data_IF_632706507257
#
_entry.id   IF_632706507257
#
_cell.length_a   1.000
_cell.length_b   1.000
_cell.length_c   1.000
_cell.angle_alpha   90.00
_cell.angle_beta   90.00
_cell.angle_gamma   90.00
#
_symmetry.space_group_name_H-M   'P 1'
#
loop_
_entity.id
_entity.type
_entity.pdbx_description
1 polymer ?
#
# COMPACT_ATOMS: atom_id res chain seq x y z
N UNK A 1 -8.72 25.40 -44.53
CA UNK A 1 -9.57 24.91 -43.66
C UNK A 1 -8.56 23.32 -44.08
N UNK A 2 -7.55 23.30 -44.69
CA UNK A 2 -6.91 22.30 -45.56
C UNK A 2 -6.33 20.77 -44.37
N UNK A 3 -5.91 21.02 -42.99
CA UNK A 3 -5.79 20.10 -42.13
C UNK A 3 -7.06 19.05 -41.53
N UNK A 4 -7.88 20.14 -41.69
CA UNK A 4 -9.03 19.68 -41.30
C UNK A 4 -8.97 18.00 -40.95
N UNK A 5 -8.98 17.11 -41.76
CA UNK A 5 -8.59 15.61 -42.14
C UNK A 5 -7.25 15.44 -41.01
N UNK A 6 -6.46 16.15 -41.06
CA UNK A 6 -5.56 15.45 -40.39
C UNK A 6 -5.74 15.73 -38.38
N UNK A 7 -6.43 17.05 -38.38
CA UNK A 7 -6.82 16.90 -37.15
C UNK A 7 -7.67 16.20 -36.63
N UNK A 8 -8.84 15.59 -37.39
CA UNK A 8 -10.14 15.07 -36.95
C UNK A 8 -9.14 13.10 -36.84
N UNK A 9 -8.13 12.88 -37.96
CA UNK A 9 -7.32 11.39 -37.68
C UNK A 9 -6.61 11.82 -36.17
N UNK A 10 -6.15 12.49 -36.16
CA UNK A 10 -5.28 12.79 -34.98
C UNK A 10 -6.28 12.80 -33.51
N UNK A 11 -7.52 13.75 -33.37
CA UNK A 11 -8.30 13.70 -32.24
C UNK A 11 -8.77 11.99 -31.80
N UNK A 12 -9.39 11.51 -33.23
CA UNK A 12 -9.48 10.11 -33.56
C UNK A 12 -9.01 9.11 -32.54
N UNK A 13 -7.34 9.15 -33.11
CA UNK A 13 -6.47 8.39 -32.27
C UNK A 13 -6.22 8.67 -30.80
N UNK A 14 -6.19 9.84 -30.54
CA UNK A 14 -5.91 10.27 -29.26
C UNK A 14 -7.10 9.93 -28.32
N UNK A 15 -8.29 9.96 -28.87
CA UNK A 15 -9.54 9.56 -28.01
C UNK A 15 -9.84 7.97 -27.99
N UNK A 16 -9.20 7.35 -29.11
CA UNK A 16 -8.93 5.77 -28.83
C UNK A 16 -7.73 5.55 -27.98
N UNK A 17 -6.46 5.67 -28.22
CA UNK A 17 -5.58 6.26 -26.93
C UNK A 17 -6.03 6.25 -25.75
N UNK A 18 -6.73 6.94 -25.57
CA UNK A 18 -7.36 7.47 -24.29
C UNK A 18 -8.77 6.10 -23.74
N UNK A 19 -9.57 6.12 -24.22
CA UNK A 19 -10.43 5.01 -24.44
C UNK A 19 -9.27 3.45 -23.50
N UNK A 20 -8.70 3.39 -24.64
CA UNK A 20 -7.84 2.17 -23.96
C UNK A 20 -7.04 2.53 -22.33
N UNK A 21 -6.77 3.18 -22.41
CA UNK A 21 -5.96 3.56 -20.69
C UNK A 21 -6.95 3.73 -19.73
N UNK A 22 -8.27 4.01 -20.28
CA UNK A 22 -9.36 3.98 -19.19
C UNK A 22 -10.31 2.74 -19.29
N UNK A 23 -9.96 1.92 -20.22
CA UNK A 23 -10.31 0.62 -20.09
C UNK A 23 -9.51 -0.38 -19.15
N UNK A 24 -8.65 0.05 -18.79
CA UNK A 24 -7.55 -0.99 -17.74
C UNK A 24 -8.47 -0.35 -16.13
N UNK A 25 -8.55 1.23 -16.12
CA UNK A 25 -8.99 1.05 -14.59
C UNK A 25 -10.85 0.53 -14.41
N UNK A 26 -11.47 0.27 -15.60
CA UNK A 26 -12.68 -0.45 -15.75
C UNK A 26 -12.28 -1.42 -15.27
N UNK A 27 -11.42 -2.52 -15.94
CA UNK A 27 -11.39 -3.86 -15.95
C UNK A 27 -11.19 -4.04 -13.99
N UNK A 28 -10.02 -3.66 -13.69
CA UNK A 28 -9.81 -3.48 -12.66
C UNK A 28 -10.65 -3.40 -11.30
N UNK A 29 -11.48 -2.18 -11.40
CA UNK A 29 -12.99 -1.88 -10.57
C UNK A 29 -13.50 -3.12 -10.61
N UNK A 30 -13.93 -3.73 -12.11
CA UNK A 30 -14.56 -4.50 -11.66
C UNK A 30 -13.98 -6.47 -11.03
N UNK A 31 -13.19 -6.21 -11.19
CA UNK A 31 -12.35 -7.13 -10.41
C UNK A 31 -12.20 -7.59 -9.10
N UNK A 32 -11.70 -6.04 -8.47
CA UNK A 32 -11.96 -5.61 -7.16
C UNK A 32 -13.33 -5.46 -6.71
N UNK A 33 -14.35 -5.16 -7.41
CA UNK A 33 -16.14 -5.38 -6.72
C UNK A 33 -16.03 -7.00 -6.53
N UNK A 34 -15.52 -7.85 -7.81
CA UNK A 34 -15.42 -9.41 -7.03
C UNK A 34 -15.05 -10.04 -6.32
N UNK A 35 -13.43 -9.35 -5.88
CA UNK A 35 -12.67 -9.62 -4.25
C UNK A 35 -13.82 -9.31 -3.37
N UNK A 36 -14.18 -8.06 -3.07
CA UNK A 36 -14.82 -7.53 -2.32
C UNK A 36 -16.32 -8.30 -1.98
N UNK A 37 -16.92 -8.82 -3.18
CA UNK A 37 -17.72 -10.03 -3.21
C UNK A 37 -17.70 -11.37 -2.68
N UNK A 38 -16.78 -11.64 -3.00
CA UNK A 38 -16.03 -12.71 -1.95
C UNK A 38 -15.86 -12.55 -1.05
N UNK A 39 -15.24 -11.16 -0.32
CA UNK A 39 -14.59 -11.13 1.02
C UNK A 39 -15.73 -11.06 1.89
N UNK A 40 -16.86 -10.14 1.22
CA UNK A 40 -18.70 -10.28 1.86
C UNK A 40 -18.94 -11.96 2.22
N UNK A 41 -18.98 -12.48 1.29
CA UNK A 41 -19.48 -13.86 1.07
C UNK A 41 -18.86 -14.51 2.23
N UNK A 42 -17.69 -14.83 2.47
CA UNK A 42 -16.84 -15.28 3.75
C UNK A 42 -17.06 -14.85 5.14
N UNK A 43 -17.06 -13.56 5.06
CA UNK A 43 -17.84 -12.33 6.25
C UNK A 43 -18.95 -12.63 6.99
N UNK A 44 -20.03 -12.92 5.59
CA UNK A 44 -21.58 -13.23 5.99
C UNK A 44 -21.16 -14.86 6.33
N UNK A 45 -20.44 -15.97 5.80
CA UNK A 45 -20.67 -17.08 6.48
C UNK A 45 -20.57 -17.29 7.49
N UNK A 46 -19.46 -16.77 8.12
CA UNK A 46 -18.49 -16.64 9.56
C UNK A 46 -19.41 -15.70 10.75
N UNK A 47 -20.14 -15.06 10.33
CA UNK A 47 -20.82 -14.49 11.07
C UNK A 47 -22.54 -15.38 11.35
N UNK A 48 -22.77 -15.83 10.27
CA UNK A 48 -24.21 -16.85 10.29
C UNK A 48 -22.85 -18.16 11.48
N UNK A 49 -22.29 -18.76 11.29
CA UNK A 49 -21.15 -20.06 12.39
C UNK A 49 -21.43 -18.59 13.51
N UNK A 50 -21.48 -17.81 13.94
CA UNK A 50 -21.25 -16.92 14.95
C UNK A 50 -19.97 -16.88 15.77
N UNK A 51 -18.77 -16.86 14.31
CA UNK A 51 -17.41 -16.87 14.66
C UNK A 51 -16.94 -15.15 14.78
N UNK A 52 -17.56 -14.42 14.32
CA UNK A 52 -17.28 -12.91 14.50
C UNK A 52 -18.36 -12.30 14.60
N UNK A 53 -18.21 -10.58 14.99
CA UNK A 53 -19.07 -10.56 15.47
C UNK A 53 -19.28 -9.24 14.42
N UNK A 54 -20.42 -8.80 14.23
CA UNK A 54 -20.84 -7.57 13.44
C UNK A 54 -19.71 -6.55 13.04
N UNK A 55 -19.28 -6.09 14.55
CA UNK A 55 -18.13 -5.00 14.61
C UNK A 55 -16.69 -5.57 13.70
N UNK A 56 -16.49 -7.01 13.46
CA UNK A 56 -15.74 -7.39 12.79
C UNK A 56 -15.88 -8.03 11.45
N UNK A 57 -16.72 -7.65 11.34
CA UNK A 57 -17.38 -7.70 9.54
C UNK A 57 -16.98 -7.16 8.75
N UNK A 58 -16.17 -6.05 8.41
CA UNK A 58 -15.65 -5.47 7.86
C UNK A 58 -13.99 -5.31 7.36
N UNK A 59 -13.66 -5.79 9.40
CA UNK A 59 -12.49 -5.88 8.86
C UNK A 59 -12.10 -7.38 8.36
N UNK A 60 -13.48 -8.44 8.24
CA UNK A 60 -12.81 -9.61 8.02
C UNK A 60 -13.01 -9.96 6.28
N UNK A 61 -13.94 -9.18 5.85
CA UNK A 61 -14.86 -8.90 4.78
C UNK A 61 -12.96 -8.63 3.87
N UNK A 62 -12.48 -7.60 4.55
CA UNK A 62 -11.16 -6.43 3.60
C UNK A 62 -10.18 -7.51 3.78
N UNK A 63 -10.16 -8.21 4.29
CA UNK A 63 -8.90 -9.73 4.76
C UNK A 63 -8.89 -9.84 3.72
N UNK A 64 -10.52 -11.07 3.60
CA UNK A 64 -10.22 -11.87 2.47
C UNK A 64 -10.43 -11.72 1.50
N UNK A 65 -11.06 -10.42 1.33
CA UNK A 65 -10.54 -9.28 -0.48
C UNK A 65 -9.19 -9.48 -0.99
N UNK A 66 -7.80 -8.99 0.39
CA UNK A 66 -6.81 -9.09 -0.08
C UNK A 66 -6.45 -9.90 -0.18
N UNK A 67 -6.58 -11.02 0.47
CA UNK A 67 -6.70 -12.60 0.50
C UNK A 67 -6.37 -12.90 -0.74
N UNK A 68 -7.67 -12.48 -1.54
CA UNK A 68 -8.48 -13.17 -2.74
C UNK A 68 -7.67 -12.67 -3.76
N UNK A 69 -7.34 -11.18 -3.68
CA UNK A 69 -6.50 -10.32 -4.74
C UNK A 69 -4.86 -11.11 -4.68
N UNK A 70 -4.61 -10.81 -3.47
CA UNK A 70 -3.14 -11.56 -3.62
C UNK A 70 -2.63 -12.73 -4.13
N UNK A 71 -3.79 -13.94 -4.00
CA UNK A 71 -4.04 -15.39 -4.22
C UNK A 71 -3.92 -15.14 -6.39
N UNK A 72 -4.88 -14.23 -6.54
CA UNK A 72 -4.81 -13.70 -7.55
C UNK A 72 -4.39 -12.91 -8.66
N UNK A 73 -3.72 -12.54 -8.00
CA UNK A 73 -2.15 -10.82 -8.84
C UNK A 73 -1.96 -11.78 -10.46
N UNK A 74 -1.64 -13.40 -10.57
CA UNK A 74 -1.68 -13.63 -11.94
C UNK A 74 -2.53 -14.21 -12.78
N UNK A 75 -3.57 -14.42 -12.69
CA UNK A 75 -5.00 -14.89 -12.90
C UNK A 75 -4.69 -13.09 -14.48
N UNK A 76 -5.49 -14.04 -15.37
CA UNK A 76 -5.49 -13.23 -16.67
C UNK A 76 -6.64 -12.55 -16.33
N UNK A 77 -7.20 -11.15 -16.59
CA UNK A 77 -8.23 -10.72 -16.27
C UNK A 77 -9.21 -10.04 -17.55
N UNK A 78 -8.08 -9.55 -17.86
CA UNK A 78 -8.02 -8.65 -19.47
C UNK A 78 -8.84 -9.29 -20.36
N UNK A 79 -10.06 -9.14 -21.28
CA UNK A 79 -11.05 -9.91 -21.77
C UNK A 79 -10.05 -9.91 -23.17
N UNK A 80 -9.72 -9.16 -24.19
CA UNK A 80 -9.05 -9.67 -25.00
C UNK A 80 -6.84 -9.78 -25.35
N UNK A 81 -6.18 -9.09 -24.23
CA UNK A 81 -5.23 -9.63 -24.42
C UNK A 81 -4.40 -10.43 -23.32
N UNK A 82 -5.12 -11.01 -23.03
CA UNK A 82 -4.33 -11.96 -21.63
C UNK A 82 -3.51 -11.01 -20.52
N UNK A 83 -4.05 -10.20 -20.22
CA UNK A 83 -3.12 -8.92 -19.21
C UNK A 83 -3.16 -9.85 -17.72
N UNK A 84 -2.76 -9.74 -16.68
CA UNK A 84 -2.51 -10.14 -15.84
C UNK A 84 -3.47 -9.31 -14.82
N UNK A 85 -3.89 -9.59 -13.58
CA UNK A 85 -4.30 -8.34 -13.09
C UNK A 85 -3.16 -7.70 -12.50
N UNK A 86 -1.60 -8.23 -12.41
CA UNK A 86 -0.79 -7.16 -11.84
C UNK A 86 -0.27 -6.39 -13.16
N UNK A 87 -0.48 -6.78 -14.15
CA UNK A 87 0.17 -5.58 -15.21
C UNK A 87 -1.27 -4.49 -15.48
N UNK A 88 -2.84 -5.10 -15.36
CA UNK A 88 -4.05 -4.61 -15.39
C UNK A 88 -2.94 -3.39 -14.47
N UNK A 89 -2.99 -3.67 -13.24
CA UNK A 89 -2.62 -2.55 -12.01
C UNK A 89 -1.96 -1.54 -12.32
N UNK A 90 -0.78 -2.23 -13.25
CA UNK A 90 0.66 -1.39 -13.76
C UNK A 90 0.33 -0.43 -14.30
N UNK A 91 -0.69 -0.59 -15.70
CA UNK A 91 -1.21 0.60 -16.50
C UNK A 91 -2.30 0.94 -16.49
N UNK A 92 -2.78 0.86 -14.87
CA UNK A 92 -4.14 2.23 -14.26
C UNK A 92 -3.60 2.99 -13.84
N UNK A 93 -4.23 4.39 -13.96
CA UNK A 93 -4.42 5.24 -14.04
C UNK A 93 -3.37 5.31 -12.52
N UNK A 94 -2.42 6.53 -12.20
CA UNK A 94 -1.82 6.50 -10.98
C UNK A 94 -2.95 7.24 -10.13
N UNK A 95 -2.92 7.03 -9.04
CA UNK A 95 -4.28 7.52 -8.22
C UNK A 95 -3.06 8.33 -6.95
N UNK A 96 -3.35 9.40 -6.69
CA UNK A 96 -3.07 9.88 -5.09
C UNK A 96 -3.28 9.17 -4.04
N UNK A 97 -2.86 8.90 -3.13
CA UNK A 97 -3.31 8.34 -1.23
C UNK A 97 -4.81 8.93 -1.11
N UNK A 98 -4.88 10.05 -1.43
CA UNK A 98 -6.32 10.19 -0.98
C UNK A 98 -7.37 9.67 -2.00
N UNK A 99 -7.19 9.15 -3.26
CA UNK A 99 -7.95 8.25 -3.85
C UNK A 99 -8.13 7.05 -4.18
N UNK A 100 -6.60 6.36 -3.87
CA UNK A 100 -6.53 4.98 -4.01
C UNK A 100 -6.29 4.58 -2.75
N UNK A 101 -6.48 5.61 -1.39
CA UNK A 101 -5.96 4.99 -0.44
C UNK A 101 -5.07 4.51 0.32
N UNK A 102 -4.16 4.43 1.47
CA UNK A 102 -3.10 3.98 1.57
C UNK A 102 -2.58 5.25 2.98
N UNK A 103 -0.96 4.57 3.42
CA UNK A 103 -0.51 5.16 4.62
C UNK A 103 1.07 5.54 4.35
N UNK A 104 1.32 6.84 4.14
CA UNK A 104 2.43 7.16 3.61
C UNK A 104 3.13 7.51 5.39
N UNK A 105 4.30 6.20 4.89
CA UNK A 105 4.95 6.25 6.20
C UNK A 105 6.49 6.75 6.22
N UNK A 106 6.48 7.59 7.14
CA UNK A 106 7.86 7.80 7.14
C UNK A 106 9.02 7.20 8.32
N UNK A 107 9.30 6.18 8.21
CA UNK A 107 9.88 5.48 9.32
C UNK A 107 11.64 6.30 9.82
N UNK A 108 11.65 6.71 10.75
CA UNK A 108 12.46 7.26 11.93
C UNK A 108 13.21 6.13 12.71
N UNK A 109 14.64 6.54 12.51
CA UNK A 109 15.19 5.16 13.14
C UNK A 109 15.92 5.70 14.15
N UNK A 110 15.10 5.25 15.46
CA UNK A 110 15.84 5.86 16.84
C UNK A 110 17.74 5.40 17.22
N UNK A 111 17.99 6.18 16.92
CA UNK A 111 19.83 5.79 17.50
C UNK A 111 19.85 4.92 18.72
N UNK A 112 19.33 5.65 19.43
CA UNK A 112 19.40 5.01 20.86
C UNK A 112 18.73 3.02 21.03
N UNK A 113 18.07 3.36 20.34
CA UNK A 113 17.35 1.49 19.87
C UNK A 113 17.97 1.38 19.28
N UNK A 114 19.02 1.72 18.33
CA UNK A 114 20.00 0.83 17.12
C UNK A 114 20.73 0.28 18.12
N UNK A 115 21.71 1.18 18.84
CA UNK A 115 22.34 0.49 19.98
C UNK A 115 22.12 -0.55 20.99
N UNK A 116 20.81 -0.50 21.25
CA UNK A 116 20.35 -1.60 22.10
C UNK A 116 19.93 -2.49 21.30
N UNK A 117 19.26 -2.65 20.31
CA UNK A 117 19.69 -3.79 19.38
C UNK A 117 20.74 -4.61 18.74
N UNK A 118 21.91 -3.52 18.44
CA UNK A 118 23.11 -3.90 18.53
C UNK A 118 23.81 -5.09 19.33
N UNK A 119 23.31 -4.09 20.78
CA UNK A 119 23.86 -5.24 22.15
C UNK A 119 23.20 -6.61 22.11
N UNK A 120 21.99 -6.82 21.35
CA UNK A 120 21.09 -8.23 21.79
C UNK A 120 20.44 -7.78 23.29
N UNK A 121 19.90 -6.45 22.79
CA UNK A 121 19.19 -5.86 23.75
C UNK A 121 19.47 -6.37 25.71
N UNK A 122 21.29 -5.87 25.67
CA UNK A 122 21.69 -5.84 27.21
C UNK A 122 20.89 -5.39 28.27
N UNK A 123 20.55 -6.08 28.85
CA UNK A 123 20.51 -5.43 30.47
C UNK A 123 21.43 -4.92 31.31
N UNK A 124 22.68 -4.59 30.75
CA UNK A 124 23.53 -4.32 31.37
C UNK A 124 23.38 -2.64 31.79
N UNK A 125 23.67 -2.64 33.48
CA UNK A 125 23.25 -1.17 33.95
C UNK A 125 23.76 -0.37 33.65
N UNK A 126 25.76 -0.36 33.09
CA UNK A 126 26.18 0.94 32.97
C UNK A 126 26.06 1.08 31.35
N UNK A 127 25.50 0.30 30.71
CA UNK A 127 24.94 0.38 29.20
C UNK A 127 23.69 1.44 29.69
N UNK A 128 22.72 0.77 29.68
CA UNK A 128 21.67 1.33 30.23
C UNK A 128 21.80 2.60 30.70
N UNK A 129 22.46 3.12 31.62
CA UNK A 129 22.50 4.29 31.91
C UNK A 129 23.06 5.40 31.18
N UNK A 130 24.74 4.81 30.36
CA UNK A 130 25.09 5.70 29.46
C UNK A 130 23.87 6.18 28.07
N UNK A 131 23.44 4.94 27.78
CA UNK A 131 22.36 5.50 26.57
C UNK A 131 21.36 6.90 27.28
N UNK A 132 20.54 6.49 28.27
CA UNK A 132 19.85 7.34 28.89
C UNK A 132 20.28 8.67 29.01
N UNK A 133 21.44 8.72 29.59
CA UNK A 133 22.37 10.00 29.97
C UNK A 133 22.79 10.48 28.51
N UNK A 134 22.91 9.78 27.57
CA UNK A 134 23.27 9.96 26.13
C UNK A 134 21.78 10.81 25.42
N UNK A 135 20.69 10.25 25.71
CA UNK A 135 19.54 10.30 25.13
C UNK A 135 18.72 12.03 25.69
N UNK A 136 19.29 12.38 27.23
CA UNK A 136 18.90 13.26 28.15
C UNK A 136 19.92 14.41 27.49
N UNK A 137 21.50 14.49 27.23
CA UNK A 137 22.49 15.53 26.74
C UNK A 137 22.23 16.01 25.17
N UNK A 138 21.44 14.93 24.05
CA UNK A 138 21.21 15.48 22.98
C UNK A 138 19.32 16.16 23.47
N UNK A 139 19.02 16.42 24.30
CA UNK A 139 17.53 17.39 24.40
C UNK A 139 18.55 18.86 24.71
N UNK A 140 19.61 18.66 25.20
CA UNK A 140 20.06 20.21 25.81
C UNK A 140 21.10 20.63 24.65
N UNK A 141 21.84 19.61 23.93
CA UNK A 141 22.86 19.95 23.60
C UNK A 141 22.81 20.05 21.83
N UNK A 142 23.03 21.33 21.22
CA UNK A 142 22.91 21.92 19.90
C UNK A 142 24.22 21.47 19.14
N UNK A 143 24.44 20.34 18.35
CA UNK A 143 25.19 20.43 17.12
C UNK A 143 26.37 19.71 17.85
N UNK A 144 26.05 18.16 18.14
CA UNK A 144 26.95 17.37 18.34
C UNK A 144 25.60 16.17 17.98
N UNK A 145 26.30 15.15 17.67
CA UNK A 145 25.53 13.79 17.19
C UNK A 145 25.25 12.74 18.26
N UNK A 146 24.11 11.77 18.10
CA UNK A 146 24.01 10.93 19.43
C UNK A 146 25.26 10.54 19.52
N UNK A 147 25.63 9.71 18.50
CA UNK A 147 27.52 8.78 19.07
C UNK A 147 28.25 9.38 19.83
N UNK A 148 28.86 10.92 19.18
CA UNK A 148 29.24 11.95 20.17
C UNK A 148 29.35 11.75 21.59
N UNK A 149 27.41 12.29 22.17
CA UNK A 149 27.12 12.19 22.97
C UNK A 149 27.08 10.87 24.14
N UNK A 150 27.21 9.82 23.71
CA UNK A 150 27.43 8.41 23.91
C UNK A 150 29.06 7.48 24.21
N UNK A 151 29.79 8.36 23.81
CA UNK A 151 31.02 8.04 23.79
C UNK A 151 31.67 8.90 25.51
#
# INVERSE_FOLDING_TARGET
MQNKNAVLLFTVLLSLATLYTLSFNWVANNFEEKSANYGAFVADSLESTGEITENEWETTQAQFAREFLRDSANAEIYPFLGHTYREVLEQELNLGLDLQGGMSVTLEVSIPDLFIALSDYSTNETFRQAIAQAKNAQRSTQGLTYVELFE
#
